data_IF_175275652088
#
_entry.id   IF_175275652088
#
_cell.length_a   1.000
_cell.length_b   1.000
_cell.length_c   1.000
_cell.angle_alpha   90.00
_cell.angle_beta   90.00
_cell.angle_gamma   90.00
#
_symmetry.space_group_name_H-M   'P 1'
#
loop_
_entity.id
_entity.type
_entity.pdbx_description
1 polymer ?
#
# COMPACT_ATOMS: atom_id res chain seq x y z
N UNK A 1 -2.90 5.21 12.67
CA UNK A 1 -1.70 5.41 12.39
C UNK A 1 -1.00 5.45 11.04
N UNK A 2 -0.71 6.26 10.62
CA UNK A 2 0.19 6.09 9.36
C UNK A 2 1.19 4.90 9.61
N UNK A 3 1.25 4.74 8.33
CA UNK A 3 3.09 3.19 7.94
C UNK A 3 4.00 4.25 8.18
N UNK A 4 4.18 5.92 7.53
CA UNK A 4 5.01 6.31 7.51
C UNK A 4 4.85 7.83 8.16
N UNK A 5 5.91 8.64 8.70
CA UNK A 5 5.92 9.77 8.96
C UNK A 5 6.55 10.67 7.83
N UNK A 6 6.65 11.53 7.57
CA UNK A 6 7.67 12.65 7.04
C UNK A 6 8.93 12.65 6.44
N UNK A 7 9.43 12.15 7.82
CA UNK A 7 10.97 11.24 7.59
C UNK A 7 11.26 10.25 6.96
N UNK A 8 9.95 8.88 7.05
CA UNK A 8 10.11 8.29 6.11
C UNK A 8 9.99 8.47 4.68
N UNK A 9 9.09 9.41 4.59
CA UNK A 9 8.57 9.80 3.57
C UNK A 9 9.84 10.70 2.48
N UNK A 10 10.49 11.56 3.00
CA UNK A 10 11.70 11.72 3.26
C UNK A 10 12.83 11.39 2.19
N UNK A 11 13.13 10.06 2.99
CA UNK A 11 14.05 9.03 2.96
C UNK A 11 14.04 8.14 1.78
N UNK A 12 12.47 7.92 1.41
CA UNK A 12 12.08 7.17 0.28
C UNK A 12 12.29 8.40 -1.24
N UNK A 13 11.97 9.77 -0.77
CA UNK A 13 12.36 10.79 -1.47
C UNK A 13 13.43 10.66 -2.53
N UNK A 14 14.44 10.35 -1.42
CA UNK A 14 15.62 10.57 -1.37
C UNK A 14 16.47 9.39 -1.96
N UNK A 15 16.03 8.53 -1.04
CA UNK A 15 16.96 6.63 -2.24
C UNK A 15 15.96 7.05 -3.64
N UNK A 16 14.93 7.20 -4.03
CA UNK A 16 13.82 7.17 -5.33
C UNK A 16 14.69 8.00 -6.19
N UNK A 17 15.35 9.44 -6.05
CA UNK A 17 16.20 10.32 -6.73
C UNK A 17 17.43 9.97 -6.60
N UNK A 18 18.02 9.09 -5.69
CA UNK A 18 19.74 9.15 -5.46
C UNK A 18 20.64 9.84 -4.98
N UNK A 19 19.52 11.00 -4.37
CA UNK A 19 19.99 12.11 -3.44
C UNK A 19 20.49 11.57 -2.16
N UNK A 20 22.15 11.87 -1.87
CA UNK A 20 22.59 12.15 -0.95
C UNK A 20 21.76 13.24 0.36
N UNK A 21 21.55 12.70 1.81
CA UNK A 21 21.49 13.73 2.63
C UNK A 21 22.40 14.79 2.59
N UNK A 22 23.52 15.29 2.42
CA UNK A 22 24.54 16.56 1.85
C UNK A 22 23.91 17.19 0.06
N UNK A 23 23.80 16.16 -0.23
CA UNK A 23 23.13 17.05 -1.62
C UNK A 23 21.75 17.49 -1.77
N UNK A 24 20.57 16.87 -0.59
CA UNK A 24 19.82 17.74 -0.45
C UNK A 24 19.65 18.67 0.28
N UNK A 25 20.44 19.01 1.57
CA UNK A 25 20.66 19.84 1.88
C UNK A 25 21.24 21.16 1.11
N UNK A 26 22.51 20.94 0.22
CA UNK A 26 22.88 21.86 -0.65
C UNK A 26 22.02 22.49 -1.51
N UNK A 27 20.93 21.57 -2.67
CA UNK A 27 20.13 21.96 -3.12
C UNK A 27 19.03 22.92 -2.76
N UNK A 28 18.25 22.41 -1.06
CA UNK A 28 17.46 23.09 -0.39
C UNK A 28 17.99 24.41 0.10
N UNK A 29 19.54 24.63 -0.36
CA UNK A 29 19.95 26.31 0.57
C UNK A 29 19.98 25.91 2.47
N UNK A 30 20.15 24.53 2.77
CA UNK A 30 20.01 24.58 4.45
C UNK A 30 21.23 24.17 5.10
N UNK A 31 21.61 23.98 5.78
CA UNK A 31 22.68 23.46 6.32
C UNK A 31 22.72 22.19 6.96
N UNK A 32 23.46 20.92 6.87
CA UNK A 32 23.48 19.59 6.78
C UNK A 32 22.86 19.45 8.80
N UNK A 33 23.06 20.60 9.58
CA UNK A 33 22.69 20.38 10.69
C UNK A 33 21.60 20.25 10.99
N UNK A 34 20.72 21.57 9.69
CA UNK A 34 19.09 21.51 9.78
C UNK A 34 18.79 20.41 9.06
N UNK A 35 19.07 20.13 8.19
CA UNK A 35 18.52 18.69 6.97
C UNK A 35 18.79 17.60 8.56
N UNK A 36 19.65 17.37 9.12
CA UNK A 36 19.62 16.08 9.90
C UNK A 36 18.63 16.15 11.00
N UNK A 37 18.44 17.73 11.72
CA UNK A 37 17.50 17.52 13.06
C UNK A 37 15.82 17.29 12.35
N UNK A 38 15.98 17.96 10.83
CA UNK A 38 14.55 17.62 10.13
C UNK A 38 14.53 15.84 10.05
N UNK A 39 15.53 15.21 9.65
CA UNK A 39 15.63 13.98 9.59
C UNK A 39 15.18 12.93 10.98
N UNK A 40 15.74 13.55 12.16
CA UNK A 40 14.92 12.96 13.16
C UNK A 40 14.30 13.44 13.77
N UNK A 41 12.93 14.07 13.08
CA UNK A 41 11.55 14.19 13.63
C UNK A 41 11.57 15.54 13.83
N UNK A 42 12.32 16.02 13.95
CA UNK A 42 12.42 17.98 14.41
C UNK A 42 11.54 18.52 13.07
N UNK A 43 10.55 18.56 13.23
CA UNK A 43 9.87 19.13 12.07
C UNK A 43 9.61 20.75 11.65
N UNK A 44 10.27 21.24 10.84
CA UNK A 44 10.19 22.89 10.45
C UNK A 44 9.26 22.34 9.01
N UNK A 45 8.30 23.50 9.40
CA UNK A 45 7.42 24.03 7.98
C UNK A 45 8.72 24.57 6.65
N UNK A 46 9.08 25.56 7.58
CA UNK A 46 10.93 26.19 6.27
C UNK A 46 10.98 25.18 5.63
N UNK A 47 11.91 24.17 6.43
CA UNK A 47 12.56 23.03 6.45
C UNK A 47 11.74 22.25 4.96
N UNK A 48 10.85 21.73 5.54
CA UNK A 48 9.98 21.25 4.54
C UNK A 48 9.70 22.02 3.43
N UNK A 49 9.21 23.04 3.66
CA UNK A 49 8.92 24.09 1.99
C UNK A 49 10.14 24.11 0.68
N UNK A 50 11.73 24.12 1.59
CA UNK A 50 12.65 24.45 1.01
C UNK A 50 13.22 22.94 0.31
N UNK A 51 12.76 21.46 0.73
CA UNK A 51 12.73 20.38 0.64
C UNK A 51 11.66 19.75 -0.51
N UNK A 52 10.73 20.39 -0.88
CA UNK A 52 9.97 20.33 -1.48
C UNK A 52 9.97 20.09 -3.18
N UNK A 53 11.12 21.19 -3.70
CA UNK A 53 11.23 21.30 -5.01
C UNK A 53 12.41 20.22 -5.54
N UNK A 54 13.36 20.30 -4.37
CA UNK A 54 14.19 18.86 -4.52
C UNK A 54 14.24 17.74 -4.37
N UNK A 55 13.42 17.09 -3.79
CA UNK A 55 12.58 15.78 -3.54
C UNK A 55 11.06 15.16 -4.56
N UNK A 56 11.04 16.72 -5.30
CA UNK A 56 10.07 16.69 -6.11
C UNK A 56 8.61 16.18 -5.58
N UNK A 57 8.44 16.79 -4.39
CA UNK A 57 7.07 16.37 -3.66
C UNK A 57 5.77 17.00 -4.00
N UNK A 58 5.05 16.71 -3.79
CA UNK A 58 4.07 17.65 -3.44
C UNK A 58 3.40 18.60 -2.28
N UNK A 59 3.51 20.16 -2.51
CA UNK A 59 4.40 21.30 -1.28
C UNK A 59 3.27 21.01 -0.41
N UNK A 60 2.13 21.23 -0.61
CA UNK A 60 0.62 21.27 0.25
C UNK A 60 0.97 20.20 0.92
N UNK A 61 1.19 18.45 0.38
CA UNK A 61 1.24 17.40 1.01
C UNK A 61 2.14 17.46 2.20
N UNK A 62 3.57 17.31 1.76
CA UNK A 62 5.01 17.23 2.24
C UNK A 62 4.83 18.30 3.67
N UNK A 63 4.60 19.30 3.42
CA UNK A 63 4.13 20.76 4.31
C UNK A 63 3.45 19.98 5.65
N UNK A 64 2.17 19.78 5.05
CA UNK A 64 1.09 19.10 6.13
C UNK A 64 1.19 18.01 6.55
N UNK A 65 2.17 17.00 6.52
CA UNK A 65 2.60 15.65 6.57
C UNK A 65 2.14 15.33 8.15
N UNK A 66 3.00 16.18 8.91
CA UNK A 66 2.64 15.73 10.54
C UNK A 66 1.01 15.86 11.12
N UNK A 67 0.17 16.45 10.42
CA UNK A 67 -1.50 16.54 10.43
C UNK A 67 -1.94 15.64 9.78
N UNK A 68 -1.67 15.05 8.73
CA UNK A 68 -2.57 14.68 7.75
C UNK A 68 -2.93 12.80 8.21
N UNK A 69 -4.18 12.58 8.64
CA UNK A 69 -4.85 11.32 8.82
C UNK A 69 -6.17 11.35 7.89
N UNK A 70 -6.08 10.16 6.91
CA UNK A 70 -7.17 9.80 6.46
C UNK A 70 -8.02 9.69 7.23
N UNK A 71 -9.23 10.06 6.88
CA UNK A 71 -10.67 9.78 7.48
C UNK A 71 -10.84 8.18 7.94
N UNK A 72 -11.66 7.39 8.91
CA UNK A 72 -12.10 6.37 9.34
C UNK A 72 -12.61 5.92 8.17
N UNK A 73 -12.62 4.59 7.17
CA UNK A 73 -13.31 4.25 6.17
C UNK A 73 -14.12 3.00 6.98
N UNK A 74 -15.37 3.42 6.86
CA UNK A 74 -16.37 2.16 6.79
C UNK A 74 -17.11 1.70 6.04
N UNK A 75 -16.87 0.23 5.33
CA UNK A 75 -17.28 -0.14 3.97
C UNK A 75 -17.84 -1.01 4.18
N UNK A 76 -19.20 -1.57 4.37
CA UNK A 76 -20.15 -2.91 4.28
C UNK A 76 -19.65 -4.05 3.41
N UNK A 77 -18.69 -5.18 4.20
CA UNK A 77 -18.24 -6.04 3.22
C UNK A 77 -16.83 -5.90 2.83
N UNK A 78 -16.25 -4.90 3.85
CA UNK A 78 -14.31 -4.83 3.73
C UNK A 78 -14.42 -4.81 5.42
N UNK A 79 -13.19 -5.83 5.09
CA UNK A 79 -12.92 -5.79 6.31
C UNK A 79 -11.58 -6.32 6.54
N UNK A 80 -10.46 -5.19 7.45
CA UNK A 80 -9.18 -5.32 7.74
C UNK A 80 -9.00 -6.40 8.76
N UNK A 81 -8.39 -7.40 8.24
CA UNK A 81 -7.29 -8.48 9.31
C UNK A 81 -5.75 -7.23 10.09
N UNK A 82 -5.55 -6.60 10.74
CA UNK A 82 -4.79 -6.22 11.37
C UNK A 82 -3.45 -7.14 12.48
N UNK A 83 -2.79 -7.59 11.18
CA UNK A 83 -2.03 -8.90 11.96
C UNK A 83 -0.96 -8.29 12.67
N UNK A 84 -0.06 -9.61 13.23
CA UNK A 84 0.92 -8.94 13.99
C UNK A 84 2.44 -8.74 12.68
N UNK A 85 3.25 -7.88 12.75
CA UNK A 85 4.22 -8.26 12.20
C UNK A 85 5.93 -7.51 13.05
N UNK A 86 6.23 -8.24 13.70
CA UNK A 86 7.30 -8.07 14.92
C UNK A 86 6.17 -6.93 15.86
N UNK A 87 6.97 -5.79 16.32
CA UNK A 87 6.74 -4.66 16.68
C UNK A 87 5.53 -3.80 15.89
N UNK A 88 4.97 -4.20 14.52
CA UNK A 88 4.81 -3.42 13.66
C UNK A 88 4.00 -3.99 13.24
N UNK A 89 2.84 -3.64 12.14
CA UNK A 89 1.26 -4.56 11.71
C UNK A 89 1.40 -4.75 10.28
N UNK A 90 1.02 -5.83 9.77
CA UNK A 90 0.59 -5.60 7.86
C UNK A 90 -0.92 -5.79 8.16
N UNK A 91 -2.00 -5.69 6.99
CA UNK A 91 -2.80 -5.47 6.76
C UNK A 91 -3.10 -6.89 5.34
N UNK A 92 -3.65 -7.58 6.14
CA UNK A 92 -4.73 -8.43 5.03
C UNK A 92 -6.43 -7.87 5.11
N UNK A 93 -6.76 -7.77 3.56
CA UNK A 93 -8.07 -7.58 3.45
C UNK A 93 -9.30 -8.50 3.03
N UNK A 94 -9.97 -8.74 3.99
CA UNK A 94 -11.04 -9.11 3.31
C UNK A 94 -12.73 -8.98 3.17
N UNK A 95 -12.82 -9.10 1.62
CA UNK A 95 -14.49 -8.43 1.07
C UNK A 95 -15.00 -9.82 0.92
N UNK A 96 -16.52 -9.54 1.87
CA UNK A 96 -17.07 -10.45 2.20
C UNK A 96 -18.28 -10.01 1.52
N UNK A 97 -19.44 -10.52 0.41
CA UNK A 97 -20.31 -10.25 0.35
C UNK A 97 -21.52 -11.60 0.20
N UNK A 98 -22.52 -11.07 0.72
CA UNK A 98 -23.32 -12.67 0.62
C UNK A 98 -22.48 -14.18 1.48
N UNK A 99 -22.50 -15.07 0.01
CA UNK A 99 -21.70 -16.50 0.48
C UNK A 99 -20.00 -15.91 -0.78
N UNK A 100 -19.66 -15.10 -1.12
CA UNK A 100 -18.67 -14.71 -1.49
C UNK A 100 -17.35 -13.85 -0.86
N UNK A 101 -16.23 -14.83 -0.40
CA UNK A 101 -15.46 -14.18 0.78
C UNK A 101 -14.27 -14.22 -0.38
N UNK A 102 -13.05 -13.39 -0.32
CA UNK A 102 -12.21 -12.85 -1.28
C UNK A 102 -11.15 -12.32 -0.29
N UNK A 103 -10.09 -12.93 -0.03
CA UNK A 103 -9.34 -12.11 1.61
C UNK A 103 -7.61 -11.62 0.08
N UNK A 104 -6.92 -10.68 0.32
CA UNK A 104 -6.27 -9.90 -0.36
C UNK A 104 -5.06 -9.85 1.08
N UNK A 105 -4.01 -10.82 0.61
CA UNK A 105 -2.59 -10.95 1.18
C UNK A 105 -2.79 -11.63 2.54
N UNK A 106 -1.91 -12.40 3.00
CA UNK A 106 -2.02 -13.62 4.29
C UNK A 106 -1.19 -13.42 5.97
N UNK A 107 -0.71 -11.93 5.60
CA UNK A 107 0.26 -11.74 6.84
C UNK A 107 1.38 -12.34 6.86
N UNK A 108 2.26 -12.27 8.24
CA UNK A 108 3.57 -12.54 8.11
C UNK A 108 3.76 -14.47 8.98
N UNK A 109 2.42 -14.75 9.29
CA UNK A 109 2.46 -16.57 9.99
C UNK A 109 0.95 -17.36 9.78
N UNK A 110 1.08 -17.84 9.60
CA UNK A 110 -0.35 -19.09 9.39
C UNK A 110 -1.29 -18.81 10.57
N UNK A 111 -0.89 -18.61 11.67
CA UNK A 111 -1.78 -18.73 13.29
C UNK A 111 -2.45 -17.21 13.28
N UNK A 112 -1.51 -16.31 12.49
CA UNK A 112 -2.59 -15.09 13.33
C UNK A 112 -3.05 -14.76 11.55
N UNK A 113 -2.97 -15.27 10.71
CA UNK A 113 -4.04 -14.99 9.52
C UNK A 113 -5.26 -15.72 9.99
N UNK A 114 -5.39 -17.29 10.39
CA UNK A 114 -6.18 -18.21 10.61
C UNK A 114 -6.96 -17.50 11.27
N UNK A 115 -6.70 -17.14 13.01
CA UNK A 115 -7.56 -16.14 13.88
C UNK A 115 -7.76 -15.30 13.16
N UNK A 116 -7.29 -14.19 12.83
CA UNK A 116 -8.29 -13.35 12.13
C UNK A 116 -9.45 -13.48 11.39
N UNK A 117 -8.74 -14.21 10.28
CA UNK A 117 -10.13 -14.77 9.23
C UNK A 117 -11.18 -15.59 10.08
N UNK A 118 -11.10 -16.43 10.77
CA UNK A 118 -12.01 -16.69 11.57
C UNK A 118 -12.89 -16.13 12.74
N UNK A 119 -12.13 -15.28 13.21
CA UNK A 119 -13.22 -14.08 14.15
C UNK A 119 -14.21 -13.21 13.03
N UNK A 120 -13.77 -13.31 11.65
CA UNK A 120 -14.96 -12.79 11.37
C UNK A 120 -15.91 -13.91 10.32
N UNK A 121 -15.07 -14.80 9.39
CA UNK A 121 -15.82 -15.69 8.83
C UNK A 121 -15.23 -17.02 9.19
N UNK A 122 -15.85 -18.10 10.05
CA UNK A 122 -15.32 -19.44 10.34
C UNK A 122 -15.07 -20.27 9.36
N UNK A 123 -16.33 -20.31 8.14
CA UNK A 123 -16.93 -21.35 7.38
C UNK A 123 -16.33 -21.16 5.87
N UNK A 124 -16.30 -20.01 5.66
CA UNK A 124 -16.33 -19.59 4.04
C UNK A 124 -14.89 -19.88 3.50
N UNK A 125 -14.82 -20.67 2.72
CA UNK A 125 -13.82 -20.61 1.26
C UNK A 125 -14.04 -19.31 0.82
N UNK A 126 -12.68 -18.61 0.80
CA UNK A 126 -11.70 -17.63 0.03
C UNK A 126 -11.51 -17.85 -1.32
N UNK A 127 -11.43 -17.30 -1.98
CA UNK A 127 -10.76 -16.90 -3.31
C UNK A 127 -9.11 -16.17 -2.71
N UNK A 128 -8.26 -16.24 -2.64
CA UNK A 128 -7.04 -15.31 -1.93
C UNK A 128 -6.51 -14.84 -3.07
N UNK A 129 -5.84 -14.04 -3.18
CA UNK A 129 -5.05 -12.80 -4.11
C UNK A 129 -3.64 -12.23 -3.33
N UNK A 130 -3.08 -12.59 -3.89
CA UNK A 130 -1.27 -12.08 -3.16
C UNK A 130 -0.93 -10.98 -4.18
N UNK A 131 -0.83 -9.79 -3.16
CA UNK A 131 0.18 -8.31 -4.06
C UNK A 131 1.42 -8.89 -4.31
N UNK A 132 2.37 -9.08 -3.53
CA UNK A 132 3.39 -9.72 -3.38
C UNK A 132 4.42 -10.64 -2.67
N UNK A 133 5.53 -11.24 -3.13
CA UNK A 133 5.89 -11.87 -2.15
C UNK A 133 6.78 -11.66 -1.05
N UNK A 134 6.39 -10.87 -0.66
CA UNK A 134 7.38 -10.54 1.11
C UNK A 134 6.52 -11.59 1.96
N UNK A 135 7.52 -11.62 2.83
CA UNK A 135 6.94 -12.52 4.06
C UNK A 135 5.86 -12.19 4.58
N UNK A 136 5.58 -11.10 4.94
CA UNK A 136 4.25 -10.62 5.95
C UNK A 136 3.15 -10.55 4.71
N UNK A 137 3.46 -10.92 3.82
CA UNK A 137 1.82 -11.24 2.49
C UNK A 137 1.56 -12.30 2.45
N UNK A 138 2.57 -13.00 2.39
CA UNK A 138 2.31 -14.71 1.95
C UNK A 138 2.78 -15.54 3.04
N UNK A 139 2.45 -15.22 4.56
CA UNK A 139 2.81 -16.41 5.29
C UNK A 139 1.52 -17.29 6.14
N UNK A 140 0.87 -16.92 5.87
CA UNK A 140 -0.52 -17.87 5.79
C UNK A 140 -1.02 -18.43 4.36
N UNK A 141 -0.61 -18.74 3.55
CA UNK A 141 -0.85 -19.54 2.39
C UNK A 141 -1.23 -20.95 2.99
N UNK A 142 -0.39 -21.29 3.23
CA UNK A 142 0.02 -23.15 3.55
C UNK A 142 -0.94 -23.10 4.31
N UNK A 143 -1.32 -22.28 5.72
CA UNK A 143 -2.63 -22.74 6.16
C UNK A 143 -4.20 -22.78 5.73
N UNK A 144 -4.15 -21.43 4.80
CA UNK A 144 -5.30 -21.54 3.66
C UNK A 144 -5.60 -22.29 2.19
N UNK A 145 -4.40 -22.63 2.14
CA UNK A 145 -4.46 -23.99 0.86
C UNK A 145 -4.86 -25.09 1.96
N UNK A 146 -4.43 -25.39 2.74
CA UNK A 146 -4.60 -26.76 3.48
C UNK A 146 -6.21 -27.11 4.26
N UNK A 147 -6.99 -25.69 3.89
CA UNK A 147 -8.38 -25.10 4.13
C UNK A 147 -9.36 -25.76 3.00
N UNK A 148 -8.32 -25.61 1.84
CA UNK A 148 -9.25 -25.72 0.64
C UNK A 148 -9.52 -24.23 -0.12
N UNK A 149 -9.06 -23.54 0.29
CA UNK A 149 -8.96 -22.09 -0.19
C UNK A 149 -8.01 -22.38 -1.64
N UNK A 150 -8.49 -21.19 -2.37
CA UNK A 150 -7.98 -20.86 -3.68
C UNK A 150 -6.87 -19.89 -3.49
N UNK A 151 -5.83 -20.21 -3.80
CA UNK A 151 -4.53 -18.51 -4.32
C UNK A 151 -4.31 -18.42 -5.27
N UNK A 152 -3.93 -16.96 -5.58
CA UNK A 152 -3.73 -16.27 -6.81
C UNK A 152 -2.96 -15.34 -6.61
N UNK A 153 -1.56 -15.45 -7.71
CA UNK A 153 -0.62 -14.64 -7.45
C UNK A 153 0.03 -14.45 -8.51
N UNK A 154 0.93 -13.81 -8.54
CA UNK A 154 2.44 -13.94 -9.70
C UNK A 154 3.40 -14.16 -8.97
N UNK A 155 4.09 -15.62 -9.46
CA UNK A 155 5.91 -15.60 -9.13
C UNK A 155 5.31 -16.45 -7.60
N UNK A 156 4.20 -16.46 -7.41
CA UNK A 156 3.63 -16.84 -5.64
C UNK A 156 3.87 -18.55 -5.48
N UNK A 157 4.65 -18.85 -4.53
CA UNK A 157 4.19 -20.63 -4.73
C UNK A 157 3.42 -21.25 -4.39
N UNK A 158 2.67 -22.28 -5.10
CA UNK A 158 1.35 -23.30 -4.88
C UNK A 158 0.54 -21.97 -5.10
N UNK A 159 0.42 -20.81 -5.76
CA UNK A 159 -0.45 -20.34 -6.34
C UNK A 159 -0.93 -20.42 -8.02
N UNK A 160 -1.96 -20.21 -8.43
CA UNK A 160 -2.23 -19.83 -9.78
C UNK A 160 -2.07 -18.68 -10.42
N UNK A 161 -1.41 -18.52 -11.74
CA UNK A 161 -0.38 -17.60 -11.67
C UNK A 161 -1.59 -16.36 -12.07
N UNK A 162 -1.17 -15.19 -11.71
CA UNK A 162 -2.17 -13.90 -12.08
C UNK A 162 -1.18 -12.68 -12.98
N UNK A 163 -1.70 -12.48 -13.84
CA UNK A 163 -0.72 -11.24 -14.59
C UNK A 163 -1.46 -10.30 -14.95
N UNK A 164 -1.05 -9.11 -14.90
CA UNK A 164 -1.46 -7.29 -14.65
C UNK A 164 -2.14 -7.33 -16.73
N UNK A 165 -3.66 -7.35 -16.15
CA UNK A 165 -4.89 -7.42 -16.74
C UNK A 165 -5.75 -8.38 -16.85
N UNK A 166 -5.27 -9.46 -16.15
CA UNK A 166 -6.18 -10.22 -15.76
C UNK A 166 -7.12 -9.83 -14.88
N UNK A 167 -8.72 -10.74 -15.10
CA UNK A 167 -10.34 -10.85 -14.60
C UNK A 167 -10.60 -11.81 -13.72
N UNK A 168 -11.00 -11.63 -12.75
CA UNK A 168 -10.90 -13.41 -12.02
C UNK A 168 -12.55 -12.53 -11.68
N UNK A 169 -13.52 -13.94 -12.10
CA UNK A 169 -15.02 -13.56 -11.33
C UNK A 169 -15.28 -14.49 -10.10
N UNK A 170 -15.21 -14.01 -8.92
CA UNK A 170 -15.61 -14.37 -7.72
C UNK A 170 -17.06 -14.06 -6.98
N UNK A 171 -17.82 -14.76 -7.43
CA UNK A 171 -19.66 -14.71 -7.36
C UNK A 171 -20.35 -13.40 -8.28
N UNK A 172 -20.80 -12.08 -7.38
CA UNK A 172 -21.20 -10.96 -7.82
C UNK A 172 -19.69 -10.21 -8.03
N UNK A 173 -18.73 -10.02 -7.81
CA UNK A 173 -17.60 -9.60 -7.94
C UNK A 173 -16.97 -10.06 -8.89
N UNK A 174 -16.31 -9.10 -9.37
CA UNK A 174 -14.87 -9.15 -10.49
C UNK A 174 -13.51 -8.64 -9.91
N UNK A 175 -12.52 -9.30 -10.09
CA UNK A 175 -10.96 -9.14 -9.33
C UNK A 175 -10.01 -8.67 -10.62
N UNK A 176 -9.89 -7.75 -10.84
CA UNK A 176 -8.80 -7.14 -11.92
C UNK A 176 -7.78 -7.04 -11.34
N UNK A 177 -6.39 -7.87 -12.05
CA UNK A 177 -5.18 -7.51 -12.03
C UNK A 177 -4.22 -6.43 -12.27
N UNK A 178 -3.83 -5.14 -11.78
CA UNK A 178 -3.16 -4.28 -12.28
C UNK A 178 -1.43 -4.34 -12.25
N UNK A 179 -0.41 -4.11 -12.43
CA UNK A 179 0.97 -3.25 -12.40
C UNK A 179 1.10 -2.70 -11.23
N UNK A 180 1.70 -3.02 -10.31
CA UNK A 180 1.82 -2.05 -9.37
C UNK A 180 3.18 -2.24 -8.72
N UNK A 181 4.23 -2.93 -9.85
CA UNK A 181 5.62 -3.29 -9.43
C UNK A 181 6.33 -1.90 -9.46
N UNK A 182 7.44 -2.21 -8.31
CA UNK A 182 8.27 -0.86 -7.38
C UNK A 182 8.77 -1.47 -6.13
N UNK A 183 7.96 -1.66 -5.36
CA UNK A 183 8.23 -1.63 -4.26
C UNK A 183 9.06 -3.27 -4.17
N UNK A 184 7.96 -4.23 -4.63
CA UNK A 184 8.34 -5.33 -4.81
C UNK A 184 8.76 -5.51 -6.79
N UNK A 185 8.87 -6.49 -7.52
CA UNK A 185 8.99 -6.46 -8.46
C UNK A 185 8.70 -8.10 -8.94
N UNK A 186 7.69 -9.14 -9.10
CA UNK A 186 6.32 -8.21 -9.65
C UNK A 186 5.53 -7.79 -8.19
N UNK A 187 4.52 -7.15 -8.50
CA UNK A 187 3.91 -6.47 -7.44
C UNK A 187 2.60 -6.18 -7.94
N UNK A 188 1.16 -6.73 -7.79
CA UNK A 188 -0.05 -6.63 -8.17
C UNK A 188 -1.09 -5.99 -7.41
N UNK A 189 -1.52 -4.95 -7.81
CA UNK A 189 -2.93 -4.27 -7.19
C UNK A 189 -3.83 -4.47 -7.94
N UNK A 190 -5.13 -4.54 -6.71
CA UNK A 190 -6.59 -5.63 -7.35
C UNK A 190 -7.41 -4.83 -7.57
N UNK A 191 -8.18 -4.19 -8.37
CA UNK A 191 -9.38 -3.63 -8.75
C UNK A 191 -10.68 -4.32 -8.73
N UNK A 192 -11.75 -3.76 -7.54
CA UNK A 192 -12.50 -4.86 -7.28
C UNK A 192 -13.98 -4.57 -7.85
N UNK A 193 -14.51 -4.63 -8.82
CA UNK A 193 -16.20 -4.53 -8.97
C UNK A 193 -17.14 -4.86 -8.33
N UNK A 194 -18.20 -4.12 -8.91
CA UNK A 194 -19.51 -5.04 -7.71
C UNK A 194 -19.62 -4.51 -6.26
N UNK A 195 -18.71 -4.06 -5.49
CA UNK A 195 -19.34 -2.94 -4.90
C UNK A 195 -19.76 -1.67 -4.93
N UNK A 196 -20.42 -1.28 -3.64
CA UNK A 196 -21.01 -0.08 -3.83
C UNK A 196 -20.27 1.20 -3.98
N UNK A 197 -18.91 1.13 -3.49
CA UNK A 197 -17.52 1.93 -4.17
C UNK A 197 -16.56 1.41 -4.65
N UNK A 198 -16.36 1.77 -5.97
CA UNK A 198 -14.83 1.12 -6.36
C UNK A 198 -13.57 1.00 -5.19
N UNK A 199 -13.09 -0.21 -5.29
CA UNK A 199 -12.13 -0.70 -4.23
C UNK A 199 -10.57 -1.07 -5.15
N UNK A 200 -9.68 -0.52 -4.82
CA UNK A 200 -8.46 -0.72 -4.99
C UNK A 200 -7.27 -1.50 -3.93
N UNK A 201 -6.80 -2.96 -3.94
CA UNK A 201 -6.00 -3.01 -3.44
C UNK A 201 -4.46 -2.84 -3.58
N UNK A 202 -3.59 -2.19 -2.90
CA UNK A 202 -2.43 -1.51 -3.27
C UNK A 202 -1.52 -1.82 -3.00
N UNK A 203 -1.57 -3.28 -1.60
CA UNK A 203 -0.27 -3.54 -1.19
C UNK A 203 0.51 -2.38 -1.22
N UNK A 204 2.03 -2.90 -0.98
CA UNK A 204 3.02 -2.03 -0.59
C UNK A 204 3.09 -0.62 -1.87
N UNK A 205 2.83 -1.21 -2.86
CA UNK A 205 2.54 0.56 -3.92
C UNK A 205 2.39 1.53 -2.99
N UNK A 206 1.55 1.94 -2.08
CA UNK A 206 0.35 3.22 -1.80
C UNK A 206 0.05 2.56 -0.67
N UNK A 207 0.27 3.75 0.69
CA UNK A 207 -0.17 3.61 1.76
C UNK A 207 -0.71 5.01 2.35
N UNK A 208 -1.25 5.34 3.06
CA UNK A 208 -1.84 6.58 3.42
C UNK A 208 -0.73 7.94 3.75
N UNK A 209 -0.97 8.49 2.85
CA UNK A 209 -0.07 9.85 2.89
C UNK A 209 1.90 8.95 2.64
N UNK A 210 1.47 8.13 1.58
CA UNK A 210 3.67 7.51 1.29
C UNK A 210 2.98 6.59 0.43
N UNK A 211 4.04 5.75 -0.09
CA UNK A 211 4.39 4.89 -0.71
C UNK A 211 5.03 4.31 -0.53
N UNK A 212 5.43 2.77 -1.22
CA UNK A 212 6.35 1.27 -0.68
C UNK A 212 8.05 1.85 -1.39
N UNK A 213 8.91 1.91 -0.50
CA UNK A 213 10.38 2.01 -0.51
C UNK A 213 10.36 1.40 -1.90
N UNK A 214 11.60 2.03 -2.44
CA UNK A 214 12.04 1.69 -4.06
C UNK A 214 13.34 1.26 -3.84
N UNK A 215 14.12 0.35 -4.53
CA UNK A 215 15.45 -0.25 -4.29
C UNK A 215 16.45 0.73 -4.93
N UNK A 216 16.26 1.47 -6.08
CA UNK A 216 16.97 2.38 -7.19
C UNK A 216 16.06 3.51 -7.69
N UNK A 217 16.74 4.27 -7.93
CA UNK A 217 16.28 5.69 -9.07
C UNK A 217 14.86 4.98 -10.27
N UNK A 218 15.51 4.47 -11.08
CA UNK A 218 14.82 3.25 -12.09
C UNK A 218 13.97 2.53 -11.37
N UNK A 219 13.73 1.76 -10.66
CA UNK A 219 12.51 1.00 -10.04
C UNK A 219 11.57 2.49 -9.52
N UNK A 220 12.27 3.42 -8.44
CA UNK A 220 10.89 4.46 -7.93
C UNK A 220 11.00 4.98 -9.42
N UNK A 221 11.04 5.43 -10.44
CA UNK A 221 10.64 6.02 -11.55
C UNK A 221 9.53 4.82 -12.38
N UNK A 222 9.86 3.97 -12.37
CA UNK A 222 8.77 2.83 -12.54
C UNK A 222 7.35 2.96 -11.71
N UNK A 223 7.86 2.84 -10.71
CA UNK A 223 7.03 2.64 -9.53
C UNK A 223 5.52 3.86 -9.60
N UNK A 224 6.23 5.07 -9.51
CA UNK A 224 5.29 6.32 -9.94
C UNK A 224 4.63 6.11 -10.77
N UNK A 225 5.43 5.80 -12.36
CA UNK A 225 4.28 6.21 -13.16
C UNK A 225 3.27 4.37 -13.24
N UNK A 226 3.83 3.73 -12.75
CA UNK A 226 2.56 2.38 -12.63
C UNK A 226 1.41 3.03 -11.71
N UNK A 227 2.01 3.63 -10.50
CA UNK A 227 1.07 3.72 -9.55
C UNK A 227 -0.06 5.42 -10.70
N UNK A 228 0.64 6.16 -11.57
CA UNK A 228 0.33 7.13 -12.14
C UNK A 228 -0.95 7.10 -13.12
N UNK A 229 -0.14 5.50 -14.13
CA UNK A 229 -1.64 5.29 -15.18
C UNK A 229 -2.46 4.56 -14.17
N UNK A 230 -2.16 3.84 -13.23
CA UNK A 230 -3.52 3.17 -12.75
C UNK A 230 -4.56 3.71 -11.75
N UNK A 231 -3.93 5.03 -11.31
CA UNK A 231 -4.71 5.95 -10.34
C UNK A 231 -5.32 6.98 -11.12
N UNK A 232 -4.85 7.97 -12.08
CA UNK A 232 -5.66 8.35 -13.03
C UNK A 232 -6.81 8.85 -13.41
N UNK A 233 -7.15 7.26 -14.02
CA UNK A 233 -9.09 7.31 -14.53
C UNK A 233 -9.92 6.84 -13.12
N UNK A 234 -9.40 6.90 -12.04
CA UNK A 234 -10.23 6.17 -11.29
C UNK A 234 -11.01 7.29 -10.22
N UNK A 235 -12.02 7.53 -9.92
CA UNK A 235 -12.41 8.11 -9.40
C UNK A 235 -12.15 8.73 -7.99
N UNK A 236 -12.34 10.05 -6.89
CA UNK A 236 -11.54 10.30 -6.01
C UNK A 236 -12.17 9.92 -4.72
N UNK A 237 -13.57 8.62 -5.08
CA UNK A 237 -14.66 8.13 -4.03
C UNK A 237 -13.90 6.63 -4.09
N UNK A 238 -12.78 5.93 -4.56
CA UNK A 238 -11.78 4.85 -4.93
C UNK A 238 -11.16 4.44 -3.37
N UNK A 239 -11.74 3.70 -2.53
CA UNK A 239 -11.22 2.91 -1.75
C UNK A 239 -9.95 2.17 -1.63
N UNK A 240 -8.80 2.91 -1.49
CA UNK A 240 -7.61 2.22 -1.61
C UNK A 240 -7.20 1.60 0.45
N UNK A 241 -7.04 0.15 -0.34
CA UNK A 241 -6.31 -1.20 0.68
C UNK A 241 -4.90 -1.02 0.71
N UNK A 242 -4.35 -0.60 1.46
CA UNK A 242 -2.58 -0.78 1.15
C UNK A 242 -2.35 -1.65 2.40
N UNK A 243 -1.17 -2.61 2.25
CA UNK A 243 -0.65 -3.67 2.73
C UNK A 243 -0.21 -2.97 4.58
N UNK A 244 0.11 -2.15 4.03
CA UNK A 244 0.19 -1.12 5.66
C UNK A 244 -0.43 -0.12 5.79
N UNK A 245 -0.89 0.34 7.90
CA UNK A 245 -1.47 1.74 7.34
C UNK A 245 -2.71 1.56 7.27
N UNK A 246 -3.82 2.11 7.87
CA UNK A 246 -5.24 2.84 7.78
C UNK A 246 -5.65 2.60 6.03
N UNK A 247 -6.37 2.25 5.45
CA UNK A 247 -7.21 2.36 4.36
C UNK A 247 -7.57 3.87 4.39
N UNK A 248 -7.53 4.39 3.29
CA UNK A 248 -8.29 5.74 2.53
C UNK A 248 -9.01 5.72 1.20
N UNK A 249 -9.10 6.94 0.78
CA UNK A 249 -9.62 7.00 -0.61
C UNK A 249 -8.35 7.99 -1.44
N UNK A 250 -8.82 7.63 -2.74
CA UNK A 250 -7.36 8.32 -3.77
C UNK A 250 -8.05 9.89 -3.76
N UNK A 251 -9.15 10.29 -3.21
CA UNK A 251 -9.67 12.16 -3.07
C UNK A 251 -8.57 11.92 -2.09
N UNK A 252 -8.33 11.76 -0.97
CA UNK A 252 -7.63 11.90 0.45
C UNK A 252 -6.14 11.74 0.44
N UNK A 253 -5.99 11.03 -0.90
CA UNK A 253 -4.11 10.56 -1.14
C UNK A 253 -3.95 11.56 -2.50
N UNK A 254 -4.87 12.21 -3.22
CA UNK A 254 -4.69 13.24 -4.15
C UNK A 254 -4.38 14.44 -4.02
N UNK A 255 -5.53 14.69 -2.36
CA UNK A 255 -4.70 15.98 -1.65
C UNK A 255 -3.34 15.92 -0.90
N UNK A 256 -3.45 15.02 -0.12
CA UNK A 256 -2.39 14.76 1.18
C UNK A 256 -1.30 14.15 0.80
N UNK A 257 -1.18 12.72 -0.07
CA UNK A 257 0.28 12.18 -0.16
C UNK A 257 1.14 13.17 -1.33
N UNK A 258 2.40 13.04 -0.43
CA UNK A 258 3.77 14.04 -1.13
C UNK A 258 4.02 13.80 -2.45
N UNK A 259 3.36 11.92 -2.81
CA UNK A 259 4.13 11.64 -4.17
C UNK A 259 2.96 11.71 -5.38
N UNK A 260 1.54 11.88 -4.86
CA UNK A 260 0.78 11.80 -5.92
C UNK A 260 0.03 13.55 -6.38
#
# INVERSE_FOLDING_TARGET
>A
MLEDDYTWVMRKALRGLGLTPGDAARQADISENEFLKFSEGNFSLEIASRLVPVLHLKSAALTNHPNYQPKPLAMRGVHRLDLPFGEERVNAWLVWIDETAILFDTGLDSDSCVVALDAISPLVKSQVFITHGHRDHVGGISALLARGNVVHGDHIENALPVSPGDSIRCGPLTVRACDLSGHADPALGYHIDGLTRPVLVTGDALFAGSIGGCSSPAIYRKALRNLMQILTPLPDATVLLPGHGPATTLGEERAGNPFL
#
